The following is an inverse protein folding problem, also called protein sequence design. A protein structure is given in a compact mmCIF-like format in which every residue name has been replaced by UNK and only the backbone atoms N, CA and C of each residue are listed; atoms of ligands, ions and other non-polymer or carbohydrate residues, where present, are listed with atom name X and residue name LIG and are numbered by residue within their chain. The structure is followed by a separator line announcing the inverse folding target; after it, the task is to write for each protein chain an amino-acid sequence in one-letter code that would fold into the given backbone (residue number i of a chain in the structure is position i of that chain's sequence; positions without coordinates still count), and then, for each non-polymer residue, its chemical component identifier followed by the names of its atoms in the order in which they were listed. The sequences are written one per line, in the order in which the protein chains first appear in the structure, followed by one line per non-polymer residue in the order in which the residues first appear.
data_IF_918277506240
#
_entry.id   IF_918277506240
#
_cell.length_a   1.000
_cell.length_b   1.000
_cell.length_c   1.000
_cell.angle_alpha   90.00
_cell.angle_beta   90.00
_cell.angle_gamma   90.00
#
_symmetry.space_group_name_H-M   'P 1'
#
loop_
_entity.id
_entity.type
_entity.pdbx_description
1 polymer ?
#
# COMPACT_ATOMS: atom_id res chain seq x y z
N UNK A 1 19.66 51.73 -9.64
CA UNK A 1 19.11 50.23 -8.44
C UNK A 1 17.52 50.78 -8.51
N UNK A 2 16.90 49.36 -9.03
CA UNK A 2 15.72 48.93 -8.79
C UNK A 2 15.51 47.77 -9.42
N UNK A 3 15.48 46.78 -8.30
CA UNK A 3 14.94 45.65 -8.72
C UNK A 3 13.21 45.10 -9.08
N UNK A 4 13.03 45.03 -10.29
CA UNK A 4 11.64 44.61 -10.12
C UNK A 4 11.67 42.47 -10.26
N UNK A 5 11.48 41.94 -9.26
CA UNK A 5 10.88 40.51 -9.13
C UNK A 5 9.64 40.34 -9.90
N UNK A 6 9.67 40.19 -11.26
CA UNK A 6 8.81 39.67 -11.87
C UNK A 6 7.67 38.53 -11.04
N UNK A 7 6.99 38.35 -10.22
CA UNK A 7 6.52 37.54 -9.22
C UNK A 7 6.11 35.77 -10.62
N UNK A 8 6.87 35.35 -10.07
CA UNK A 8 6.52 33.63 -10.32
C UNK A 8 5.21 33.21 -10.47
N UNK A 9 4.24 33.07 -11.23
CA UNK A 9 2.78 32.21 -11.11
C UNK A 9 3.02 30.85 -10.96
N UNK A 10 3.33 30.81 -10.12
CA UNK A 10 2.98 29.66 -9.09
C UNK A 10 1.27 29.53 -9.48
N UNK A 11 0.95 28.95 -10.50
CA UNK A 11 -0.31 28.21 -10.24
C UNK A 11 -0.64 27.37 -10.03
N UNK A 12 -0.59 27.16 -8.67
CA UNK A 12 -1.24 26.06 -7.40
C UNK A 12 -2.72 26.01 -7.64
N UNK A 13 -3.17 25.17 -8.56
CA UNK A 13 -4.29 24.94 -8.28
C UNK A 13 -5.27 24.26 -6.74
N UNK A 14 -5.53 25.55 -6.10
CA UNK A 14 -5.71 25.19 -4.62
C UNK A 14 -6.98 24.44 -4.66
N UNK A 15 -6.66 23.09 -3.85
CA UNK A 15 -7.43 21.86 -3.61
C UNK A 15 -8.69 22.40 -3.26
N UNK A 16 -9.86 22.73 -3.93
CA UNK A 16 -10.91 22.89 -3.06
C UNK A 16 -11.02 22.12 -2.12
N UNK A 17 -11.32 22.96 -0.63
CA UNK A 17 -11.17 22.36 0.90
C UNK A 17 -12.48 22.07 0.67
N UNK A 18 -13.00 20.61 1.07
CA UNK A 18 -14.23 20.36 1.41
C UNK A 18 -14.71 20.55 2.21
N UNK A 19 -14.89 21.68 2.51
CA UNK A 19 -15.52 22.56 4.48
C UNK A 19 -17.31 21.93 4.66
N UNK A 20 -17.20 20.49 4.93
CA UNK A 20 -18.05 20.38 5.39
C UNK A 20 -17.69 17.93 5.07
N UNK A 21 -18.58 17.87 6.45
CA UNK A 21 -18.17 16.15 6.86
C UNK A 21 -16.83 15.40 6.40
N UNK A 22 -16.00 15.53 7.85
CA UNK A 22 -14.71 14.79 6.85
C UNK A 22 -15.03 13.47 7.12
N UNK A 23 -14.52 12.88 5.98
CA UNK A 23 -14.82 11.54 5.97
C UNK A 23 -14.33 10.79 6.93
N UNK A 24 -15.21 10.00 7.49
CA UNK A 24 -15.83 8.97 8.67
C UNK A 24 -14.27 8.09 8.48
N UNK A 25 -13.86 7.43 9.57
CA UNK A 25 -12.92 6.36 9.10
C UNK A 25 -13.10 5.16 8.47
N UNK A 26 -14.26 4.94 8.47
CA UNK A 26 -14.91 3.92 8.07
C UNK A 26 -15.00 4.11 5.92
N UNK A 27 -15.13 5.16 5.94
CA UNK A 27 -15.69 5.43 4.59
C UNK A 27 -13.76 6.08 3.71
N UNK A 28 -12.77 5.87 4.72
CA UNK A 28 -11.58 6.26 3.92
C UNK A 28 -11.37 4.84 3.76
N UNK A 29 -11.45 3.75 5.05
CA UNK A 29 -11.14 2.42 4.54
C UNK A 29 -11.89 1.47 3.65
N UNK A 30 -13.12 2.17 3.22
CA UNK A 30 -14.44 1.73 1.91
C UNK A 30 -13.20 2.10 1.03
N UNK A 31 -12.88 3.24 1.00
CA UNK A 31 -12.40 3.85 -0.60
C UNK A 31 -10.79 3.46 -0.71
N UNK A 32 -9.87 3.28 0.45
CA UNK A 32 -8.94 2.42 0.42
C UNK A 32 -8.74 0.55 -0.05
N UNK A 33 -9.80 0.39 0.23
CA UNK A 33 -10.11 -1.03 -0.29
C UNK A 33 -10.42 -1.17 -1.57
N UNK A 34 -11.44 -0.12 -1.77
CA UNK A 34 -12.30 -0.34 -3.23
C UNK A 34 -10.63 -0.06 -4.31
N UNK A 35 -10.04 1.15 -3.87
CA UNK A 35 -9.10 1.39 -5.25
C UNK A 35 -7.82 -0.09 -4.95
N UNK A 36 -8.11 -0.97 -3.97
CA UNK A 36 -6.92 -1.79 -4.15
C UNK A 36 -7.49 -2.87 -4.62
N UNK A 37 -9.32 -3.50 -4.61
CA UNK A 37 -9.77 -4.01 -5.45
C UNK A 37 -9.58 -4.33 -6.77
N UNK A 38 -9.13 -3.17 -7.35
CA UNK A 38 -8.82 -3.32 -9.06
C UNK A 38 -7.81 -3.97 -9.14
N UNK A 39 -7.03 -3.99 -8.50
CA UNK A 39 -5.86 -4.42 -9.02
C UNK A 39 -5.11 -5.87 -8.25
N UNK A 40 -5.49 -5.68 -6.88
CA UNK A 40 -5.61 -7.29 -5.68
C UNK A 40 -6.58 -8.24 -5.38
N UNK A 41 -6.72 -9.32 -4.98
CA UNK A 41 -7.52 -10.01 -4.72
C UNK A 41 -7.29 -10.32 -3.06
N UNK A 42 -8.39 -10.30 -2.32
CA UNK A 42 -8.35 -10.82 -0.85
C UNK A 42 -8.05 -12.39 -0.82
N UNK A 43 -7.03 -13.07 0.14
CA UNK A 43 -6.83 -14.33 0.02
C UNK A 43 -7.44 -14.46 1.86
N UNK A 44 -8.06 -15.16 1.58
CA UNK A 44 -8.81 -16.10 3.19
C UNK A 44 -8.46 -17.03 3.58
N UNK A 45 -7.30 -17.31 4.51
CA UNK A 45 -6.48 -18.76 4.78
C UNK A 45 -6.41 -18.81 6.38
N UNK A 46 -6.74 -20.26 6.57
CA UNK A 46 -5.98 -21.03 7.82
C UNK A 46 -5.20 -21.36 7.86
N UNK A 47 -3.95 -21.32 8.68
CA UNK A 47 -2.45 -21.97 8.74
C UNK A 47 -2.29 -22.12 10.28
N UNK A 48 -1.24 -23.28 10.87
CA UNK A 48 -0.80 -23.66 11.90
C UNK A 48 -0.92 -22.30 13.04
N UNK A 49 -0.92 -22.43 14.19
CA UNK A 49 -0.77 -21.81 14.89
C UNK A 49 0.33 -21.26 15.27
N UNK A 50 1.42 -21.94 15.22
CA UNK A 50 2.79 -22.09 15.40
C UNK A 50 3.42 -21.42 14.16
N UNK A 51 3.01 -21.71 12.80
CA UNK A 51 2.96 -21.10 11.67
C UNK A 51 2.86 -19.67 11.74
N UNK A 52 1.48 -19.28 11.95
CA UNK A 52 1.15 -18.19 11.94
C UNK A 52 2.27 -17.09 12.91
N UNK A 53 2.70 -17.31 14.03
CA UNK A 53 3.52 -16.86 14.86
C UNK A 53 4.81 -16.59 14.02
N UNK A 54 5.26 -17.45 13.09
CA UNK A 54 6.52 -17.23 12.65
C UNK A 54 6.08 -16.35 11.70
N UNK A 55 5.08 -16.48 10.78
CA UNK A 55 4.75 -15.61 9.50
C UNK A 55 5.05 -14.06 10.08
N UNK A 56 4.28 -14.06 11.79
CA UNK A 56 4.28 -12.52 12.56
C UNK A 56 5.96 -12.39 12.64
N UNK A 57 6.43 -13.15 12.96
CA UNK A 57 7.70 -12.38 13.30
C UNK A 57 9.01 -12.37 12.23
N UNK A 58 8.84 -13.14 11.13
CA UNK A 58 9.47 -13.15 10.04
C UNK A 58 8.80 -11.55 9.20
N UNK A 59 7.65 -11.17 9.41
CA UNK A 59 7.13 -9.64 9.33
C UNK A 59 7.66 -8.70 9.74
N UNK A 60 7.86 -8.92 11.32
CA UNK A 60 8.98 -8.16 11.88
C UNK A 60 10.54 -7.86 11.62
N UNK A 61 11.13 -8.43 11.56
CA UNK A 61 12.25 -8.51 11.35
C UNK A 61 12.78 -8.10 9.63
N UNK A 62 12.13 -8.51 8.51
CA UNK A 62 11.54 -8.14 7.31
C UNK A 62 11.28 -6.26 7.19
N UNK A 63 11.03 -5.99 8.09
CA UNK A 63 10.11 -5.00 7.92
C UNK A 63 8.78 -4.49 6.55
N UNK A 64 8.24 -5.96 6.27
CA UNK A 64 7.35 -6.23 5.48
C UNK A 64 5.88 -6.91 5.50
N UNK A 65 4.82 -6.12 5.49
CA UNK A 65 3.60 -6.69 5.63
C UNK A 65 3.60 -8.99 5.50
N UNK A 66 2.39 -9.07 6.63
CA UNK A 66 2.04 -10.30 5.97
C UNK A 66 1.49 -10.89 4.08
N UNK A 67 1.02 -9.40 4.08
CA UNK A 67 0.93 -9.52 2.29
C UNK A 67 2.20 -9.33 1.64
N UNK A 68 2.89 -8.55 1.19
CA UNK A 68 3.79 -8.30 0.84
C UNK A 68 5.00 -9.74 1.50
N UNK A 69 5.00 -10.96 2.17
CA UNK A 69 5.68 -11.44 2.39
C UNK A 69 5.16 -12.87 2.24
N UNK A 70 4.05 -13.08 1.67
CA UNK A 70 3.04 -13.85 0.66
C UNK A 70 3.75 -13.80 -0.22
N UNK A 71 3.25 -12.68 -1.16
CA UNK A 71 3.94 -12.29 -2.16
C UNK A 71 5.06 -12.28 -2.93
N UNK A 72 6.25 -12.31 -1.84
CA UNK A 72 7.54 -12.29 -2.03
C UNK A 72 7.80 -13.80 -1.95
N UNK A 73 6.98 -14.77 -1.43
CA UNK A 73 7.23 -15.85 -1.46
C UNK A 73 7.22 -16.86 -2.33
N UNK A 74 5.71 -16.52 -3.44
CA UNK A 74 5.45 -16.56 -4.13
C UNK A 74 6.14 -16.39 -5.56
N UNK A 75 6.75 -15.14 -5.58
CA UNK A 75 7.39 -14.97 -6.65
C UNK A 75 9.24 -15.51 -6.43
N UNK A 76 9.10 -15.89 -5.31
CA UNK A 76 10.90 -16.41 -5.17
C UNK A 76 10.39 -17.74 -5.40
N UNK A 77 9.62 -18.85 -5.14
CA UNK A 77 8.92 -20.15 -5.85
C UNK A 77 8.93 -20.30 -6.79
N UNK A 78 7.87 -19.13 -7.88
CA UNK A 78 8.20 -18.96 -8.97
C UNK A 78 9.53 -19.46 -9.83
N UNK A 79 10.32 -18.09 -9.33
CA UNK A 79 11.52 -18.10 -9.98
C UNK A 79 12.82 -19.47 -9.61
N UNK A 80 12.67 -20.07 -8.45
CA UNK A 80 12.89 -21.31 -8.39
C UNK A 80 12.83 -22.61 -8.98
N UNK A 81 11.56 -21.96 -9.29
CA UNK A 81 11.01 -23.64 -10.40
C UNK A 81 11.00 -23.10 -11.92
N UNK A 82 11.15 -21.78 -12.45
CA UNK A 82 11.70 -21.32 -13.66
C UNK A 82 13.33 -21.67 -13.96
N UNK A 83 13.58 -21.28 -13.32
CA UNK A 83 15.13 -21.92 -13.13
C UNK A 83 15.65 -24.00 -13.33
N UNK A 84 14.43 -24.29 -13.21
CA UNK A 84 14.47 -25.50 -13.38
C UNK A 84 14.26 -26.20 -14.90
N UNK A 85 14.35 -25.47 -15.86
CA UNK A 85 13.73 -25.71 -16.74
C UNK A 85 14.67 -25.55 -17.77
#
# INVERSE_FOLDING_TARGET
MSQQVENAVTSSSKRVYRKGNPLTGAEKQRMSVSRKKDTHKAINVFIQSELKHELTQLCEDSGLTQTEMIEYWILKEKAARGNAE
#
